data_IF_391594678164
#
_entry.id   IF_391594678164
#
_cell.length_a   1.000
_cell.length_b   1.000
_cell.length_c   1.000
_cell.angle_alpha   90.00
_cell.angle_beta   90.00
_cell.angle_gamma   90.00
#
_symmetry.space_group_name_H-M   'P 1'
#
loop_
_entity.id
_entity.type
_entity.pdbx_description
1 polymer ?
#
# COMPACT_ATOMS: atom_id res chain seq x y z
N UNK A 1 -56.49 -7.19 11.96
CA UNK A 1 -56.67 -6.43 13.14
C UNK A 1 -55.05 -5.64 13.42
N UNK A 2 -55.21 -4.95 12.42
CA UNK A 2 -54.48 -3.54 13.14
C UNK A 2 -53.21 -3.37 13.91
N UNK A 3 -52.38 -2.80 13.24
CA UNK A 3 -51.36 -1.77 13.42
C UNK A 3 -52.04 -0.80 14.85
N UNK A 4 -50.54 -0.45 14.95
CA UNK A 4 -50.18 1.06 15.25
C UNK A 4 -49.01 1.53 15.11
N UNK A 5 -48.34 2.42 14.06
CA UNK A 5 -46.84 2.84 14.35
C UNK A 5 -46.81 4.56 15.34
N UNK A 6 -45.83 4.75 15.70
CA UNK A 6 -45.20 5.51 15.86
C UNK A 6 -45.33 6.46 16.76
N UNK A 7 -44.61 7.79 17.39
CA UNK A 7 -43.30 8.51 16.77
C UNK A 7 -42.43 8.62 17.42
N UNK A 8 -41.92 8.99 15.77
CA UNK A 8 -40.05 9.48 16.13
C UNK A 8 -39.51 10.71 16.22
N UNK A 9 -38.48 11.38 16.15
CA UNK A 9 -37.63 12.07 16.29
C UNK A 9 -36.13 12.57 16.77
N UNK A 10 -35.25 13.22 16.34
CA UNK A 10 -33.80 12.45 15.91
C UNK A 10 -32.56 13.37 16.03
N UNK A 11 -31.76 12.49 15.46
CA UNK A 11 -30.30 13.18 15.04
C UNK A 11 -29.24 13.77 15.72
N UNK A 12 -27.50 13.42 15.91
CA UNK A 12 -27.49 13.79 13.98
C UNK A 12 -26.09 13.02 14.16
N UNK A 13 -25.63 12.48 12.82
CA UNK A 13 -23.99 12.02 12.03
C UNK A 13 -24.07 11.16 11.39
N UNK A 14 -24.22 11.20 10.17
CA UNK A 14 -23.79 10.21 9.57
C UNK A 14 -23.76 11.05 7.51
N UNK A 15 -22.49 10.44 7.62
CA UNK A 15 -21.55 11.20 6.20
C UNK A 15 -22.81 10.18 5.25
N UNK A 16 -23.41 10.79 4.58
CA UNK A 16 -24.16 10.10 3.21
C UNK A 16 -22.86 10.20 1.83
N UNK A 17 -22.32 8.77 1.97
CA UNK A 17 -21.85 8.63 0.60
C UNK A 17 -22.76 8.73 -0.45
N UNK A 18 -23.12 9.71 -1.53
CA UNK A 18 -24.19 9.48 -2.11
C UNK A 18 -23.64 8.23 -3.55
N UNK A 19 -24.20 7.38 -3.15
CA UNK A 19 -24.34 6.72 -4.89
C UNK A 19 -24.78 7.38 -5.92
N UNK A 20 -24.15 7.40 -6.71
CA UNK A 20 -24.73 8.11 -7.81
C UNK A 20 -25.50 6.64 -8.64
N UNK A 21 -26.74 6.48 -8.96
CA UNK A 21 -27.25 5.44 -10.11
C UNK A 21 -27.62 5.72 -11.19
N UNK A 22 -26.90 5.87 -12.12
CA UNK A 22 -26.99 6.25 -13.47
C UNK A 22 -28.23 5.18 -14.31
N UNK A 23 -29.26 5.31 -14.71
CA UNK A 23 -30.22 4.71 -15.30
C UNK A 23 -30.08 5.22 -16.97
N UNK A 24 -29.48 4.21 -17.73
CA UNK A 24 -29.39 4.08 -19.05
C UNK A 24 -30.57 4.21 -19.62
N UNK A 25 -31.95 4.97 -20.54
CA UNK A 25 -32.60 4.02 -20.97
C UNK A 25 -32.52 4.64 -22.47
N UNK A 26 -32.39 3.23 -23.34
CA UNK A 26 -32.61 3.73 -24.79
C UNK A 26 -33.71 3.07 -24.95
N UNK A 27 -34.15 4.24 -25.78
CA UNK A 27 -35.40 4.27 -26.53
C UNK A 27 -35.43 3.55 -28.26
N UNK A 28 -36.02 2.94 -29.10
CA UNK A 28 -36.02 2.16 -29.97
C UNK A 28 -36.90 3.62 -30.50
N UNK A 29 -36.88 4.15 -31.49
CA UNK A 29 -37.44 5.18 -32.52
C UNK A 29 -37.56 3.71 -33.65
N UNK A 30 -39.29 4.11 -34.64
CA UNK A 30 -39.23 3.76 -35.67
C UNK A 30 -38.92 4.15 -36.83
N UNK A 31 -38.09 5.58 -36.81
CA UNK A 31 -37.34 6.21 -37.95
C UNK A 31 -35.76 6.94 -37.48
N UNK A 32 -34.95 6.53 -38.24
CA UNK A 32 -33.77 7.09 -38.09
C UNK A 32 -33.18 7.43 -37.07
N UNK A 33 -31.91 6.52 -36.40
CA UNK A 33 -30.57 6.87 -35.84
C UNK A 33 -30.68 6.13 -34.56
N UNK A 34 -29.78 5.72 -33.72
CA UNK A 34 -29.83 4.68 -32.35
C UNK A 34 -29.61 6.55 -32.15
N UNK A 35 -30.03 6.83 -30.69
CA UNK A 35 -29.48 8.07 -30.14
C UNK A 35 -30.23 7.80 -28.73
N UNK A 36 -28.54 7.62 -28.41
CA UNK A 36 -28.55 7.65 -26.71
C UNK A 36 -28.85 8.42 -26.13
N UNK A 37 -30.11 8.99 -25.12
CA UNK A 37 -30.20 9.45 -23.95
C UNK A 37 -30.29 8.70 -22.61
N UNK A 38 -29.46 9.66 -22.13
CA UNK A 38 -28.93 9.36 -20.62
C UNK A 38 -29.40 10.73 -19.65
N UNK A 39 -30.24 10.30 -18.52
CA UNK A 39 -31.15 10.89 -17.86
C UNK A 39 -30.71 10.82 -16.08
N UNK A 40 -30.09 11.57 -15.89
CA UNK A 40 -29.39 11.38 -14.22
C UNK A 40 -29.96 12.26 -13.47
N UNK A 41 -30.60 11.47 -12.34
CA UNK A 41 -31.52 11.88 -11.40
C UNK A 41 -30.50 11.93 -10.10
N UNK A 42 -30.75 12.37 -9.53
CA UNK A 42 -29.76 13.10 -7.94
C UNK A 42 -31.09 13.06 -7.19
N UNK A 43 -31.13 12.34 -5.71
CA UNK A 43 -32.37 12.46 -4.74
C UNK A 43 -32.13 13.60 -4.48
N UNK A 44 -31.63 14.74 -4.14
CA UNK A 44 -30.99 15.84 -3.35
C UNK A 44 -30.46 16.98 -4.31
N UNK A 45 -31.00 17.08 -5.09
CA UNK A 45 -30.87 18.47 -6.53
C UNK A 45 -31.92 18.10 -7.75
N UNK A 46 -32.78 18.68 -8.23
CA UNK A 46 -33.77 18.85 -8.98
C UNK A 46 -33.21 19.29 -10.35
N UNK A 47 -32.20 18.24 -10.93
CA UNK A 47 -31.44 19.07 -11.91
C UNK A 47 -31.26 17.89 -12.97
N UNK A 48 -32.55 18.23 -14.05
CA UNK A 48 -32.41 16.95 -15.02
C UNK A 48 -31.57 17.23 -16.15
N UNK A 49 -29.97 16.44 -15.66
CA UNK A 49 -29.28 16.84 -17.27
C UNK A 49 -29.78 15.73 -18.06
N UNK A 50 -30.09 16.13 -19.48
CA UNK A 50 -30.27 15.81 -20.82
C UNK A 50 -28.92 15.49 -21.72
N UNK A 51 -28.05 14.45 -22.21
CA UNK A 51 -27.62 14.52 -23.25
C UNK A 51 -27.83 13.54 -24.35
N UNK A 52 -27.61 13.67 -25.68
CA UNK A 52 -27.90 12.93 -26.50
C UNK A 52 -27.02 13.01 -27.39
N UNK A 53 -25.88 12.24 -28.00
CA UNK A 53 -24.89 12.05 -28.53
C UNK A 53 -25.13 10.60 -29.45
N UNK A 54 -24.28 10.38 -30.53
CA UNK A 54 -24.19 8.94 -31.55
C UNK A 54 -23.25 8.46 -31.14
N UNK A 55 -22.54 8.66 -29.99
CA UNK A 55 -21.70 8.12 -29.47
C UNK A 55 -21.73 7.68 -28.10
N UNK A 56 -22.09 6.88 -27.15
CA UNK A 56 -22.11 6.82 -25.85
C UNK A 56 -20.98 6.91 -24.93
N UNK A 57 -19.59 6.61 -25.47
CA UNK A 57 -18.46 7.07 -24.70
C UNK A 57 -18.61 8.92 -24.69
N UNK A 58 -18.67 9.37 -25.73
CA UNK A 58 -18.77 11.22 -25.61
C UNK A 58 -20.58 11.35 -24.76
N UNK A 59 -21.29 10.70 -24.50
CA UNK A 59 -21.96 10.85 -23.62
C UNK A 59 -21.80 10.97 -22.22
N UNK A 60 -20.84 9.52 -21.96
CA UNK A 60 -20.67 9.33 -20.63
C UNK A 60 -19.82 10.68 -20.32
N UNK A 61 -18.14 11.21 -21.20
CA UNK A 61 -17.81 12.25 -20.99
C UNK A 61 -18.59 13.75 -20.47
N UNK A 62 -19.39 13.72 -21.66
CA UNK A 62 -20.51 14.92 -20.80
C UNK A 62 -20.72 14.64 -19.66
N UNK A 63 -21.41 14.16 -19.45
CA UNK A 63 -22.04 13.79 -17.87
C UNK A 63 -21.09 14.05 -17.12
N UNK A 64 -19.95 13.53 -17.06
CA UNK A 64 -18.83 14.10 -15.92
C UNK A 64 -18.60 15.03 -16.21
N UNK A 65 -17.94 15.86 -17.07
CA UNK A 65 -18.05 17.32 -16.94
C UNK A 65 -19.27 18.13 -16.39
N UNK A 66 -20.08 18.10 -16.87
CA UNK A 66 -21.04 18.77 -15.90
C UNK A 66 -21.31 18.65 -15.14
N UNK A 67 -21.51 16.79 -14.10
CA UNK A 67 -21.25 16.89 -12.90
C UNK A 67 -19.85 17.54 -11.85
N UNK A 68 -18.70 17.47 -12.97
CA UNK A 68 -17.52 18.04 -12.23
C UNK A 68 -17.73 19.84 -12.52
N UNK A 69 -18.56 20.19 -12.89
CA UNK A 69 -18.76 21.50 -12.99
C UNK A 69 -20.26 22.49 -12.15
N UNK A 70 -21.01 21.42 -11.95
CA UNK A 70 -21.87 21.81 -10.57
C UNK A 70 -21.89 21.37 -8.91
N UNK A 71 -20.35 20.12 -8.93
CA UNK A 71 -20.11 20.03 -7.63
C UNK A 71 -18.82 21.35 -7.47
N UNK A 72 -18.69 22.34 -8.31
CA UNK A 72 -17.48 22.92 -7.91
C UNK A 72 -18.60 25.05 -8.22
N UNK A 73 -19.88 24.59 -7.91
CA UNK A 73 -20.55 25.61 -6.96
C UNK A 73 -21.16 26.79 -8.20
N UNK A 74 -21.23 26.51 -9.25
CA UNK A 74 -22.27 27.53 -10.10
C UNK A 74 -23.49 27.40 -10.76
N UNK A 75 -24.75 27.26 -9.93
CA UNK A 75 -26.30 27.30 -10.07
C UNK A 75 -26.52 28.05 -10.75
N UNK A 76 -27.35 27.59 -11.81
CA UNK A 76 -28.41 28.04 -13.23
C UNK A 76 -27.95 27.05 -14.59
N UNK A 77 -27.79 25.85 -14.62
CA UNK A 77 -27.88 25.79 -15.90
C UNK A 77 -29.18 24.81 -16.56
N UNK A 78 -30.45 25.48 -16.47
CA UNK A 78 -31.21 24.76 -17.12
C UNK A 78 -31.61 25.25 -18.49
N UNK A 79 -30.68 24.60 -18.86
CA UNK A 79 -31.15 23.88 -20.86
C UNK A 79 -30.47 23.32 -21.21
N UNK A 80 -31.15 22.38 -21.99
CA UNK A 80 -31.13 21.50 -23.12
C UNK A 80 -30.04 21.56 -23.98
N UNK A 81 -28.79 21.24 -23.87
CA UNK A 81 -27.42 21.19 -24.73
C UNK A 81 -27.46 19.82 -25.57
N UNK A 82 -28.05 20.72 -27.02
CA UNK A 82 -27.62 19.90 -28.09
C UNK A 82 -26.14 19.73 -28.65
N UNK A 83 -25.43 18.96 -28.49
CA UNK A 83 -23.83 19.08 -28.73
C UNK A 83 -23.66 18.17 -29.98
N UNK A 84 -23.23 19.00 -31.41
CA UNK A 84 -22.57 18.82 -32.19
C UNK A 84 -21.33 18.03 -31.74
N UNK A 85 -20.28 17.31 -32.26
CA UNK A 85 -19.45 16.41 -32.53
C UNK A 85 -18.36 17.52 -33.28
N UNK A 86 -18.65 18.60 -33.95
CA UNK A 86 -17.42 20.05 -33.93
C UNK A 86 -17.47 20.62 -33.00
N UNK A 87 -18.07 20.79 -31.98
CA UNK A 87 -18.36 21.61 -30.97
C UNK A 87 -17.00 20.92 -29.98
N UNK A 88 -17.13 19.70 -29.57
CA UNK A 88 -15.96 18.55 -28.33
C UNK A 88 -15.06 19.01 -28.60
N UNK A 89 -14.05 19.12 -30.55
CA UNK A 89 -13.17 19.24 -30.83
C UNK A 89 -12.55 20.98 -30.65
N UNK A 90 -13.45 21.90 -30.39
CA UNK A 90 -12.85 23.31 -30.31
C UNK A 90 -13.07 23.46 -28.60
N UNK A 91 -14.07 23.11 -27.43
CA UNK A 91 -14.19 23.28 -26.21
C UNK A 91 -12.69 22.65 -25.45
N UNK A 92 -12.12 21.61 -26.14
CA UNK A 92 -11.08 21.43 -25.16
C UNK A 92 -9.53 21.15 -25.92
N UNK A 93 -8.63 22.35 -26.16
CA UNK A 93 -7.54 21.91 -26.65
C UNK A 93 -7.18 20.64 -25.79
N UNK A 94 -6.25 19.72 -27.02
CA UNK A 94 -5.90 18.28 -26.55
C UNK A 94 -4.61 18.56 -25.52
N UNK A 95 -3.86 19.65 -25.79
CA UNK A 95 -2.87 20.02 -24.89
C UNK A 95 -3.09 20.15 -23.59
N UNK A 96 -4.53 20.58 -22.99
CA UNK A 96 -4.98 20.64 -21.57
C UNK A 96 -5.14 19.42 -21.15
N UNK A 97 -5.23 18.64 -21.26
CA UNK A 97 -5.31 17.14 -21.00
C UNK A 97 -4.09 16.66 -20.73
N UNK A 98 -2.96 16.96 -21.38
CA UNK A 98 -1.68 16.55 -21.50
C UNK A 98 -0.97 17.14 -20.37
N UNK A 99 -1.46 18.59 -19.86
CA UNK A 99 -0.76 19.22 -19.11
C UNK A 99 -1.73 18.80 -17.91
N UNK A 100 -2.10 18.04 -16.99
CA UNK A 100 -2.10 17.89 -15.70
C UNK A 100 -1.39 16.59 -15.49
N UNK A 101 -0.02 16.86 -14.75
CA UNK A 101 0.89 16.04 -14.07
C UNK A 101 -0.50 16.02 -12.78
N UNK A 102 -0.78 14.73 -12.80
CA UNK A 102 -1.05 14.07 -11.15
C UNK A 102 -0.11 14.79 -10.08
N UNK A 103 -0.13 15.99 -10.18
CA UNK A 103 0.95 16.84 -8.89
C UNK A 103 0.19 16.15 -7.75
N UNK A 104 0.57 15.36 -6.62
CA UNK A 104 -0.03 14.94 -5.15
C UNK A 104 0.09 16.28 -4.32
N UNK A 105 0.08 17.59 -4.96
CA UNK A 105 0.63 18.60 -3.83
C UNK A 105 -0.63 19.65 -3.55
N UNK A 106 -1.98 19.04 -4.56
CA UNK A 106 -3.45 19.75 -4.34
C UNK A 106 -4.39 19.15 -3.09
N UNK A 107 -3.75 18.50 -2.70
CA UNK A 107 -4.73 17.64 -1.26
C UNK A 107 -3.95 18.49 -0.38
N UNK A 108 -4.56 18.92 0.44
CA UNK A 108 -3.97 19.87 1.42
C UNK A 108 -3.22 18.58 2.71
N UNK A 109 -2.62 19.12 3.56
CA UNK A 109 -1.61 18.36 4.42
C UNK A 109 -2.43 17.33 5.49
N UNK A 110 -3.46 17.83 5.41
CA UNK A 110 -4.78 16.99 6.25
C UNK A 110 -5.70 16.00 5.78
N UNK A 111 -5.40 16.24 4.48
CA UNK A 111 -6.43 14.51 3.85
C UNK A 111 -5.04 13.25 3.67
N UNK A 112 -3.90 13.45 3.53
CA UNK A 112 -3.32 12.85 3.31
C UNK A 112 -3.18 11.40 4.71
N UNK A 113 -3.45 12.56 5.90
CA UNK A 113 -3.65 11.39 7.34
C UNK A 113 -4.87 10.56 7.75
N UNK A 114 -5.57 10.86 6.58
CA UNK A 114 -6.81 9.68 6.18
C UNK A 114 -6.71 8.14 5.06
N UNK A 115 -4.94 8.38 4.89
CA UNK A 115 -5.10 7.60 3.85
C UNK A 115 -4.58 6.25 4.05
N UNK A 116 -5.72 5.14 4.09
CA UNK A 116 -5.38 3.53 4.36
C UNK A 116 -4.76 3.37 4.89
N UNK A 117 -5.76 3.36 6.17
CA UNK A 117 -4.63 2.19 7.68
C UNK A 117 -4.57 0.79 7.17
N UNK A 118 -3.00 0.38 6.57
CA UNK A 118 -2.67 -0.76 5.49
C UNK A 118 -2.53 -2.02 6.83
N UNK A 119 -2.97 -2.01 7.87
CA UNK A 119 -3.71 -3.31 8.96
C UNK A 119 -4.95 -3.56 8.48
N UNK A 120 -5.77 -3.02 7.38
CA UNK A 120 -7.21 -3.94 6.90
C UNK A 120 -6.59 -4.38 6.02
N UNK A 121 -5.01 -4.79 5.67
CA UNK A 121 -4.75 -5.56 4.41
C UNK A 121 -4.12 -6.79 4.76
N UNK A 122 -4.36 -7.05 6.46
CA UNK A 122 -3.69 -7.98 7.16
C UNK A 122 -5.22 -8.89 7.13
N UNK A 123 -4.48 -10.56 6.77
CA UNK A 123 -5.63 -11.59 6.67
C UNK A 123 -6.59 -11.91 7.96
N UNK A 124 -7.23 -11.85 7.78
CA UNK A 124 -8.25 -12.20 9.01
C UNK A 124 -7.69 -13.51 10.16
N UNK A 125 -6.64 -14.26 9.72
CA UNK A 125 -6.06 -15.23 10.13
C UNK A 125 -4.53 -15.19 11.12
N UNK A 126 -3.90 -13.67 10.49
CA UNK A 126 -3.37 -13.18 11.15
C UNK A 126 -2.72 -13.34 12.96
N UNK A 127 -3.99 -13.12 13.32
CA UNK A 127 -3.72 -13.29 14.92
C UNK A 127 -3.45 -14.55 15.45
N UNK A 128 -3.47 -15.75 14.95
CA UNK A 128 -3.09 -16.75 15.30
C UNK A 128 -1.41 -16.84 15.00
N UNK A 129 -0.71 -16.23 14.49
CA UNK A 129 0.57 -16.20 14.18
C UNK A 129 0.61 -15.25 15.70
N UNK A 130 0.23 -14.48 16.20
CA UNK A 130 0.50 -13.82 17.70
C UNK A 130 0.27 -15.08 19.08
N UNK A 131 -0.28 -15.57 18.77
CA UNK A 131 -1.14 -16.56 19.54
C UNK A 131 0.04 -18.15 19.37
N UNK A 132 0.87 -18.24 18.59
CA UNK A 132 1.83 -19.08 17.97
C UNK A 132 3.45 -18.43 18.73
N UNK A 133 3.50 -17.09 18.71
CA UNK A 133 4.46 -16.32 19.14
C UNK A 133 4.43 -16.49 20.96
N UNK A 134 3.29 -15.95 21.59
CA UNK A 134 2.86 -16.29 22.78
C UNK A 134 3.45 -17.73 23.13
N UNK A 135 2.78 -18.81 23.00
CA UNK A 135 2.80 -20.10 22.86
C UNK A 135 4.70 -20.53 22.98
N UNK A 136 5.04 -20.13 22.13
CA UNK A 136 6.87 -20.28 22.04
C UNK A 136 7.64 -19.30 23.24
N UNK A 137 6.97 -18.08 23.71
CA UNK A 137 7.56 -17.82 24.86
C UNK A 137 7.50 -18.21 25.99
N UNK A 138 5.99 -18.85 25.97
CA UNK A 138 5.47 -19.37 27.58
C UNK A 138 5.01 -20.77 26.72
N UNK A 139 5.68 -21.85 27.24
CA UNK A 139 5.24 -23.31 26.88
C UNK A 139 4.66 -24.26 27.83
N UNK A 140 5.54 -23.44 29.01
CA UNK A 140 5.39 -23.72 30.77
C UNK A 140 4.86 -22.68 31.97
N UNK A 141 5.50 -23.00 32.93
CA UNK A 141 4.67 -22.14 33.72
C UNK A 141 5.16 -20.51 33.71
N UNK A 142 4.60 -19.24 34.44
CA UNK A 142 5.14 -18.40 33.96
C UNK A 142 5.63 -18.32 35.72
N UNK A 143 6.78 -18.25 36.37
CA UNK A 143 6.98 -17.93 37.47
C UNK A 143 6.91 -16.32 38.20
N UNK A 144 7.62 -15.43 36.97
CA UNK A 144 7.54 -14.04 36.83
C UNK A 144 6.36 -13.56 37.01
N UNK A 145 5.78 -14.17 36.48
CA UNK A 145 3.99 -13.33 36.57
C UNK A 145 3.33 -13.69 37.95
N UNK A 146 3.84 -14.94 38.21
CA UNK A 146 3.46 -15.16 39.77
C UNK A 146 3.67 -14.49 40.68
N UNK A 147 5.10 -13.78 40.50
CA UNK A 147 6.10 -13.09 41.56
C UNK A 147 5.30 -11.82 41.35
N UNK A 148 4.83 -11.10 40.40
CA UNK A 148 4.20 -9.72 40.33
C UNK A 148 2.85 -9.83 41.05
N UNK A 149 2.45 -10.71 40.61
CA UNK A 149 0.32 -10.95 40.57
C UNK A 149 -0.23 -10.14 39.42
N UNK A 150 -1.46 -10.12 40.19
CA UNK A 150 -2.93 -9.24 39.35
C UNK A 150 -3.30 -7.84 39.70
N UNK A 151 -2.24 -6.78 40.13
CA UNK A 151 -2.24 -5.43 40.03
C UNK A 151 -2.63 -4.70 39.03
N UNK A 152 -3.19 -4.07 38.17
CA UNK A 152 -3.26 -3.51 37.69
C UNK A 152 -2.17 -2.25 37.41
N UNK A 153 -1.40 -2.05 36.53
CA UNK A 153 -0.77 -1.04 36.26
C UNK A 153 -0.72 -0.62 34.71
N UNK A 154 0.52 0.65 34.77
CA UNK A 154 0.37 1.13 32.89
C UNK A 154 1.99 1.00 32.69
N UNK A 155 2.34 0.05 31.85
CA UNK A 155 3.70 0.48 30.83
C UNK A 155 3.98 1.46 30.04
N UNK A 156 4.92 2.14 29.89
CA UNK A 156 5.45 2.98 28.79
C UNK A 156 6.03 2.40 27.96
N UNK A 157 5.92 2.14 26.64
CA UNK A 157 6.37 1.81 25.23
C UNK A 157 7.51 2.99 25.09
N UNK A 158 8.43 2.86 25.17
CA UNK A 158 9.70 3.93 24.86
C UNK A 158 10.80 3.99 24.01
N UNK A 159 11.01 4.66 22.75
CA UNK A 159 11.41 4.16 21.69
C UNK A 159 13.07 5.18 21.49
N UNK A 160 13.97 4.01 22.03
CA UNK A 160 15.29 4.73 22.19
C UNK A 160 16.56 4.96 20.95
N UNK A 161 16.56 4.37 19.53
CA UNK A 161 17.04 4.65 18.44
C UNK A 161 15.93 5.23 17.52
N UNK A 162 16.52 5.92 16.56
CA UNK A 162 15.98 6.65 15.68
C UNK A 162 15.72 5.84 14.63
N UNK A 163 14.31 5.95 14.04
CA UNK A 163 13.94 4.89 13.02
C UNK A 163 12.31 5.46 12.85
N UNK A 164 11.85 4.23 12.31
CA UNK A 164 10.31 4.82 11.84
C UNK A 164 9.73 3.61 12.36
N UNK A 165 8.41 4.14 13.39
CA UNK A 165 7.67 2.86 13.73
C UNK A 165 7.21 1.95 12.70
N UNK A 166 6.92 0.96 12.88
CA UNK A 166 6.05 0.08 11.94
C UNK A 166 5.72 -1.14 12.85
N UNK A 167 4.51 -2.30 12.98
CA UNK A 167 4.07 -3.34 13.51
C UNK A 167 3.31 -2.90 14.80
N UNK A 168 2.90 -1.49 14.48
CA UNK A 168 1.33 -1.31 15.12
C UNK A 168 0.63 -2.10 15.74
N UNK A 169 -0.12 -3.21 14.45
CA UNK A 169 -0.86 -4.35 14.84
C UNK A 169 -0.89 -4.86 15.67
N UNK A 170 0.28 -5.84 15.06
CA UNK A 170 0.66 -6.86 15.74
C UNK A 170 0.90 -6.69 17.26
N UNK A 171 1.95 -5.46 17.73
CA UNK A 171 2.21 -5.48 19.22
C UNK A 171 1.00 -5.13 20.09
N UNK A 172 0.11 -4.30 19.26
CA UNK A 172 -1.67 -4.32 19.95
C UNK A 172 -2.25 -5.82 19.89
N UNK A 173 -1.83 -6.29 19.44
CA UNK A 173 -2.64 -8.08 19.17
C UNK A 173 -2.43 -8.85 20.32
N UNK A 174 -0.78 -8.75 20.44
CA UNK A 174 -0.02 -9.42 21.80
C UNK A 174 -0.54 -9.12 23.48
N UNK A 175 -0.95 -7.88 23.11
CA UNK A 175 -1.36 -7.52 24.67
C UNK A 175 -2.99 -7.60 24.65
N UNK A 176 -3.63 -7.11 23.73
CA UNK A 176 -5.37 -7.41 23.28
C UNK A 176 -5.35 -8.81 23.87
N UNK A 177 -4.57 -9.72 22.97
CA UNK A 177 -5.12 -11.56 23.37
C UNK A 177 -4.59 -11.59 25.13
N UNK A 178 -4.44 -10.90 25.62
CA UNK A 178 -3.80 -11.04 27.27
C UNK A 178 -4.62 -10.17 28.13
N UNK A 179 -5.50 -9.57 27.46
CA UNK A 179 -6.84 -8.74 28.37
C UNK A 179 -5.97 -7.50 28.57
N UNK A 180 -5.19 -7.03 28.10
CA UNK A 180 -4.40 -5.31 28.14
C UNK A 180 -4.57 -4.45 27.14
N UNK A 181 -4.57 -3.02 27.57
CA UNK A 181 -5.03 -2.20 26.68
C UNK A 181 -3.85 -1.06 26.08
N UNK A 182 -3.83 -0.83 24.72
CA UNK A 182 -2.74 -0.25 23.96
C UNK A 182 -3.74 0.84 23.80
N UNK A 183 -3.02 2.36 24.37
CA UNK A 183 -2.72 3.66 23.74
C UNK A 183 -1.34 4.04 23.29
N UNK A 184 -1.72 4.35 21.81
CA UNK A 184 -0.38 4.54 20.92
C UNK A 184 -0.29 6.44 20.80
N UNK A 185 1.01 6.93 21.48
CA UNK A 185 0.96 8.50 21.80
C UNK A 185 1.71 9.03 20.30
N UNK A 186 1.88 8.03 19.66
CA UNK A 186 2.23 8.49 17.92
C UNK A 186 1.56 7.52 16.91
N UNK A 187 1.44 7.84 15.84
CA UNK A 187 0.98 7.11 14.51
C UNK A 187 1.89 6.18 14.09
N UNK A 188 1.21 4.69 13.14
CA UNK A 188 2.22 3.77 12.26
C UNK A 188 2.92 4.80 11.28
N UNK A 189 4.39 4.79 10.97
CA UNK A 189 4.62 5.40 10.00
C UNK A 189 5.33 6.84 10.50
N UNK A 190 5.30 7.18 11.99
CA UNK A 190 6.05 8.46 12.46
C UNK A 190 7.56 8.25 12.91
N UNK A 191 8.11 9.02 12.60
CA UNK A 191 9.82 9.01 13.25
C UNK A 191 9.95 8.87 14.55
N UNK A 192 10.47 8.19 15.12
CA UNK A 192 11.28 7.71 16.26
C UNK A 192 12.39 8.62 16.72
N UNK A 193 12.57 9.82 16.81
CA UNK A 193 13.95 10.51 17.11
C UNK A 193 13.92 10.98 18.59
N UNK A 194 15.04 10.13 19.13
CA UNK A 194 15.41 10.71 20.61
C UNK A 194 16.23 11.55 20.78
N UNK A 195 16.78 11.97 19.60
CA UNK A 195 17.61 12.95 19.75
C UNK A 195 17.06 14.92 19.56
N UNK A 196 15.23 14.14 19.10
CA UNK A 196 14.39 15.42 19.42
C UNK A 196 14.41 15.62 20.96
N UNK A 197 13.93 14.55 21.47
CA UNK A 197 13.51 14.66 23.18
C UNK A 197 14.00 14.82 24.10
N UNK A 198 14.10 15.68 25.40
CA UNK A 198 15.06 15.56 26.36
C UNK A 198 14.85 14.17 26.83
N UNK A 199 16.33 14.31 27.17
CA UNK A 199 16.44 12.78 28.09
C UNK A 199 16.57 11.45 26.88
N UNK A 200 16.44 11.89 25.18
CA UNK A 200 16.88 10.29 24.69
C UNK A 200 16.01 9.05 24.64
N UNK A 201 14.52 9.60 25.26
CA UNK A 201 13.29 8.52 25.33
C UNK A 201 12.17 9.18 24.45
N UNK A 202 11.68 8.63 23.62
CA UNK A 202 10.50 9.23 23.14
C UNK A 202 9.51 8.11 23.25
N UNK A 203 8.49 8.79 24.27
CA UNK A 203 7.03 8.07 24.61
C UNK A 203 6.12 7.69 23.14
N UNK A 204 6.14 6.22 22.99
CA UNK A 204 5.71 5.47 21.94
C UNK A 204 3.92 5.17 22.05
N UNK A 205 4.21 4.54 23.20
CA UNK A 205 2.65 3.83 23.61
C UNK A 205 2.62 3.55 25.54
N UNK A 206 1.87 3.51 25.85
CA UNK A 206 1.18 3.22 27.22
C UNK A 206 -0.04 1.95 26.88
N UNK A 207 0.48 0.90 27.69
CA UNK A 207 -0.12 -0.43 27.99
C UNK A 207 -0.82 -0.62 29.74
N UNK A 208 -1.87 -0.65 29.64
CA UNK A 208 -2.59 -0.96 31.05
C UNK A 208 -2.71 -2.34 30.95
N UNK A 209 -2.62 -2.86 32.59
CA UNK A 209 -3.91 -4.14 32.75
C UNK A 209 -2.90 -4.73 34.07
N UNK A 210 -3.03 -6.21 34.30
CA UNK A 210 -2.36 -6.72 34.77
C UNK A 210 -1.12 -6.92 34.90
N UNK A 211 -0.37 -6.67 36.03
CA UNK A 211 1.40 -6.64 35.70
C UNK A 211 1.53 -7.61 35.49
N UNK A 212 1.04 -9.17 35.79
CA UNK A 212 1.61 -10.29 34.98
C UNK A 212 1.41 -10.24 33.50
N UNK A 213 0.36 -10.11 33.06
CA UNK A 213 0.11 -9.92 31.57
C UNK A 213 0.79 -8.94 30.56
N UNK A 214 0.94 -7.99 31.33
CA UNK A 214 2.50 -6.48 30.46
C UNK A 214 3.86 -7.00 30.59
N UNK A 215 3.71 -8.19 31.82
CA UNK A 215 5.20 -8.43 31.68
C UNK A 215 5.21 -9.82 30.56
N UNK A 216 4.52 -10.82 30.29
CA UNK A 216 4.22 -11.66 29.91
C UNK A 216 4.20 -11.55 28.19
N UNK A 217 3.27 -10.49 28.13
CA UNK A 217 3.73 -9.97 26.32
C UNK A 217 4.92 -9.23 26.28
N UNK A 218 5.63 -8.70 27.20
CA UNK A 218 6.36 -7.22 27.20
C UNK A 218 7.57 -7.86 26.18
N UNK A 219 8.12 -9.18 25.90
CA UNK A 219 9.63 -9.78 25.35
C UNK A 219 9.04 -10.14 23.66
N UNK A 220 8.02 -10.96 23.40
CA UNK A 220 7.03 -11.17 22.36
C UNK A 220 6.73 -9.73 21.57
N UNK A 221 5.97 -8.62 22.00
CA UNK A 221 5.61 -7.58 21.96
C UNK A 221 6.77 -6.96 21.40
N UNK A 222 7.56 -6.80 22.00
CA UNK A 222 9.41 -5.86 21.77
C UNK A 222 9.55 -6.43 20.67
N UNK A 223 10.15 -7.39 20.92
CA UNK A 223 10.46 -8.46 19.69
C UNK A 223 9.96 -8.38 17.69
N UNK A 224 8.91 -8.28 17.95
CA UNK A 224 8.09 -8.02 16.48
C UNK A 224 7.93 -6.91 16.59
N UNK A 225 8.21 -5.44 17.23
CA UNK A 225 7.91 -4.35 17.15
C UNK A 225 9.47 -3.38 16.50
N UNK A 226 10.26 -4.07 17.01
CA UNK A 226 11.95 -3.82 17.43
C UNK A 226 11.89 -4.40 15.66
N UNK A 227 11.66 -5.44 15.05
CA UNK A 227 12.10 -5.99 14.00
C UNK A 227 11.49 -5.34 12.89
N UNK A 228 9.86 -5.25 13.07
CA UNK A 228 9.01 -4.92 12.33
C UNK A 228 9.46 -2.92 11.63
N UNK A 229 9.81 -2.21 12.88
CA UNK A 229 10.36 -1.00 12.92
C UNK A 229 11.78 -0.97 12.20
N UNK A 230 12.70 -2.24 12.23
CA UNK A 230 13.86 -2.40 11.27
C UNK A 230 13.99 -2.30 10.25
N UNK A 231 13.19 -2.65 9.86
CA UNK A 231 12.46 -3.09 8.68
C UNK A 231 12.10 -1.93 7.52
N UNK A 232 11.52 -1.33 8.52
CA UNK A 232 10.49 0.21 8.03
C UNK A 232 11.71 0.90 8.01
N UNK A 233 12.33 1.28 8.73
CA UNK A 233 13.24 2.51 8.48
C UNK A 233 14.45 2.28 7.45
N UNK A 234 14.81 0.89 7.29
CA UNK A 234 15.71 0.18 6.37
C UNK A 234 15.12 0.91 5.15
N UNK A 235 13.76 0.70 4.68
CA UNK A 235 13.29 0.68 3.87
C UNK A 235 13.09 2.06 3.68
N UNK A 236 12.28 3.15 4.09
CA UNK A 236 12.38 4.63 4.12
C UNK A 236 13.25 5.32 3.72
N UNK A 237 14.91 4.70 4.29
CA UNK A 237 15.88 5.25 3.65
C UNK A 237 15.89 5.14 2.56
N UNK A 238 15.51 4.31 2.04
CA UNK A 238 16.01 4.27 0.11
C UNK A 238 15.12 4.76 -0.32
N UNK A 239 13.53 4.73 0.24
CA UNK A 239 12.40 5.00 -0.13
C UNK A 239 12.79 6.80 -0.67
N UNK A 240 13.58 7.34 0.43
CA UNK A 240 13.49 8.76 0.42
C UNK A 240 14.82 9.24 -0.44
N UNK A 241 15.78 7.96 -0.39
CA UNK A 241 17.19 9.00 -1.28
C UNK A 241 16.50 8.16 -3.08
N UNK A 242 15.58 7.16 -3.26
CA UNK A 242 15.08 6.89 -4.35
C UNK A 242 14.05 8.21 -4.89
N UNK A 243 13.24 9.25 -4.49
CA UNK A 243 12.82 10.14 -4.08
C UNK A 243 13.38 11.45 -4.24
N UNK A 244 14.64 11.69 -3.66
CA UNK A 244 15.49 12.96 -3.67
C UNK A 244 16.25 12.73 -4.67
N UNK A 245 16.54 11.90 -5.63
CA UNK A 245 16.60 11.66 -7.28
C UNK A 245 15.98 12.00 -8.15
N UNK A 246 14.64 12.11 -7.94
CA UNK A 246 13.45 12.68 -8.55
C UNK A 246 13.03 11.56 -9.00
N UNK A 247 13.49 9.88 -8.82
CA UNK A 247 12.79 8.57 -9.39
C UNK A 247 11.37 8.39 -8.84
N UNK A 248 10.57 8.44 -9.66
CA UNK A 248 8.99 7.86 -9.53
C UNK A 248 8.70 6.22 -9.56
N UNK A 249 9.65 5.37 -9.88
CA UNK A 249 9.42 3.82 -9.86
C UNK A 249 9.35 3.45 -8.24
N UNK A 250 9.18 1.90 -8.23
CA UNK A 250 9.28 1.14 -7.04
C UNK A 250 10.62 0.79 -6.35
N UNK A 251 10.68 1.28 -4.81
CA UNK A 251 11.69 0.61 -4.16
C UNK A 251 10.45 -0.54 -3.56
N UNK A 252 11.26 -2.01 -3.86
CA UNK A 252 10.89 -3.15 -3.59
C UNK A 252 11.81 -3.90 -2.18
N UNK A 253 11.26 -4.77 -1.74
CA UNK A 253 11.42 -6.02 -0.94
C UNK A 253 11.57 -6.92 -1.75
N UNK A 254 12.20 -8.47 -1.56
CA UNK A 254 11.86 -9.23 -2.21
C UNK A 254 11.66 -10.76 -1.39
N UNK A 255 11.14 -12.10 -1.16
CA UNK A 255 11.06 -12.97 -0.98
C UNK A 255 12.35 -13.29 0.38
N UNK A 256 13.34 -12.80 0.69
CA UNK A 256 14.00 -12.84 1.18
C UNK A 256 13.80 -12.44 2.77
N UNK A 257 12.98 -13.04 3.08
CA UNK A 257 12.22 -13.06 4.73
C UNK A 257 12.83 -13.71 5.76
N UNK A 258 12.39 -13.52 6.96
CA UNK A 258 12.60 -14.71 7.84
C UNK A 258 11.47 -15.67 8.26
N UNK A 259 11.85 -17.16 8.01
CA UNK A 259 10.56 -18.19 7.85
C UNK A 259 9.59 -18.32 9.24
N UNK A 260 8.39 -17.62 8.78
CA UNK A 260 7.01 -17.83 9.68
C UNK A 260 6.81 -16.02 10.30
N UNK A 261 7.34 -15.25 9.71
CA UNK A 261 7.59 -13.90 10.50
C UNK A 261 7.35 -12.60 8.50
N UNK A 262 7.20 -13.55 7.68
CA UNK A 262 7.36 -12.89 6.20
C UNK A 262 5.91 -11.75 6.06
N UNK A 263 4.99 -12.15 7.14
CA UNK A 263 3.93 -10.90 7.11
C UNK A 263 4.15 -9.68 7.68
N UNK A 264 4.61 -10.00 8.78
CA UNK A 264 5.62 -8.72 9.33
C UNK A 264 6.37 -7.85 9.09
N UNK A 265 6.98 -8.53 8.25
CA UNK A 265 7.99 -7.94 6.89
C UNK A 265 7.74 -6.99 5.85
N UNK A 266 6.69 -7.95 5.70
CA UNK A 266 5.91 -7.18 4.36
C UNK A 266 5.41 -5.84 4.28
N UNK A 267 4.27 -6.14 5.67
CA UNK A 267 3.48 -5.54 6.35
C UNK A 267 4.95 -4.12 6.98
N UNK A 268 5.46 -4.27 7.06
CA UNK A 268 6.44 -3.17 7.47
C UNK A 268 7.11 -2.35 5.95
N UNK A 269 7.12 -3.16 5.10
CA UNK A 269 7.75 -2.67 3.82
C UNK A 269 6.81 -1.53 3.48
N UNK A 270 5.54 -2.28 3.33
CA UNK A 270 4.55 -0.83 2.88
C UNK A 270 4.19 0.29 4.50
N UNK A 271 4.49 0.09 5.28
CA UNK A 271 4.51 1.18 5.69
C UNK A 271 5.49 2.32 5.82
N UNK A 272 6.35 1.41 5.09
CA UNK A 272 7.60 2.78 4.69
C UNK A 272 6.90 3.09 3.59
N UNK A 273 6.45 2.93 2.77
CA UNK A 273 6.21 3.62 0.83
C UNK A 273 7.14 2.47 0.46
N UNK A 274 7.74 1.52 1.14
CA UNK A 274 8.17 0.02 -0.60
C UNK A 274 7.07 -0.59 -0.70
N UNK A 275 7.48 -0.96 -2.18
CA UNK A 275 6.31 -2.21 -2.74
C UNK A 275 7.12 -3.37 -2.13
N UNK A 276 5.67 -4.09 -1.69
CA UNK A 276 5.82 -5.41 -1.17
C UNK A 276 6.47 -6.56 -2.09
N UNK A 277 6.87 -6.45 -3.23
CA UNK A 277 6.78 -7.27 -4.49
C UNK A 277 5.82 -8.47 -4.22
N UNK A 278 6.01 -9.80 -4.65
CA UNK A 278 5.40 -11.03 -4.67
C UNK A 278 5.77 -11.06 -2.97
N UNK A 279 4.48 -11.65 -2.31
CA UNK A 279 4.26 -12.18 -0.98
C UNK A 279 4.78 -13.79 -0.95
N UNK A 280 4.74 -14.61 -2.02
CA UNK A 280 4.51 -15.75 -1.70
C UNK A 280 4.57 -16.03 -3.91
N UNK A 281 5.14 -17.99 -3.32
CA UNK A 281 5.06 -18.24 -5.03
C UNK A 281 3.51 -18.28 -5.88
N UNK A 282 2.81 -17.98 -5.18
CA UNK A 282 0.85 -18.13 -5.79
C UNK A 282 0.67 -16.59 -6.17
N UNK A 283 1.52 -15.26 -5.72
CA UNK A 283 1.05 -13.79 -6.07
C UNK A 283 1.21 -13.68 -7.19
N UNK A 284 2.58 -13.78 -7.88
CA UNK A 284 3.64 -13.59 -9.18
C UNK A 284 4.34 -14.86 -9.94
N UNK A 285 4.00 -15.16 -10.40
CA UNK A 285 5.07 -16.30 -11.69
C UNK A 285 6.33 -15.40 -11.88
N UNK A 286 7.32 -15.68 -11.29
CA UNK A 286 8.69 -15.60 -11.22
C UNK A 286 10.01 -17.05 -12.22
N UNK A 287 10.26 -16.43 -13.19
CA UNK A 287 11.11 -17.69 -13.80
C UNK A 287 12.17 -17.25 -13.56
N UNK A 288 13.34 -17.80 -12.81
CA UNK A 288 14.61 -17.93 -12.38
C UNK A 288 15.56 -18.53 -13.90
N UNK A 289 16.96 -18.61 -13.47
CA UNK A 289 17.77 -19.80 -14.42
C UNK A 289 17.35 -20.69 -14.33
N UNK A 290 17.62 -21.41 -13.30
CA UNK A 290 16.62 -23.08 -12.95
C UNK A 290 15.61 -23.44 -13.49
N UNK A 291 14.35 -22.41 -13.34
CA UNK A 291 13.02 -23.03 -14.53
C UNK A 291 13.36 -22.77 -16.06
N UNK A 292 14.35 -22.06 -16.54
CA UNK A 292 14.44 -21.71 -17.60
C UNK A 292 15.30 -22.71 -17.94
N UNK A 293 16.58 -23.38 -17.67
CA UNK A 293 17.15 -24.13 -18.07
C UNK A 293 16.10 -25.89 -17.67
N UNK A 294 15.47 -25.84 -16.97
CA UNK A 294 14.49 -27.17 -16.98
C UNK A 294 13.51 -27.35 -18.22
N UNK A 295 12.90 -26.20 -18.28
CA UNK A 295 12.25 -25.79 -19.43
C UNK A 295 12.37 -26.22 -20.98
N UNK A 296 14.24 -25.29 -20.61
CA UNK A 296 14.94 -25.41 -22.17
C UNK A 296 15.45 -24.44 -22.75
N UNK A 297 14.35 -23.16 -22.64
CA UNK A 297 14.64 -22.10 -22.96
C UNK A 297 13.67 -20.95 -22.51
N UNK A 298 13.77 -19.60 -22.21
CA UNK A 298 12.95 -18.50 -22.07
C UNK A 298 11.56 -18.57 -22.69
N UNK A 299 11.11 -18.67 -24.04
CA UNK A 299 10.41 -18.95 -24.65
C UNK A 299 9.18 -19.62 -24.21
N UNK A 300 10.09 -21.04 -23.87
CA UNK A 300 9.21 -21.85 -23.61
C UNK A 300 8.86 -22.18 -22.54
N UNK A 301 9.56 -21.86 -20.92
CA UNK A 301 9.08 -21.47 -19.96
C UNK A 301 8.35 -20.16 -19.82
N UNK A 302 8.22 -19.30 -20.72
CA UNK A 302 6.69 -18.25 -20.07
C UNK A 302 5.82 -18.74 -21.37
N UNK A 303 5.66 -19.28 -22.41
CA UNK A 303 4.42 -19.80 -22.78
C UNK A 303 4.01 -20.76 -21.56
N UNK A 304 4.46 -22.00 -20.94
CA UNK A 304 3.84 -22.50 -20.04
C UNK A 304 3.73 -22.28 -19.13
N UNK A 305 4.46 -20.78 -18.60
CA UNK A 305 3.81 -20.03 -17.26
C UNK A 305 2.64 -19.63 -17.57
N UNK A 306 2.41 -19.14 -18.90
CA UNK A 306 1.19 -18.15 -19.34
C UNK A 306 0.01 -18.62 -19.52
N UNK A 307 0.24 -19.99 -19.68
CA UNK A 307 -1.22 -21.25 -19.91
C UNK A 307 -1.53 -21.65 -18.39
N UNK A 308 -0.50 -21.82 -17.47
CA UNK A 308 -1.17 -21.86 -15.86
C UNK A 308 -1.20 -20.55 -15.36
N UNK A 309 -1.19 -19.63 -15.54
CA UNK A 309 -1.27 -17.82 -14.94
C UNK A 309 -2.52 -17.28 -15.51
N UNK A 310 -3.03 -17.69 -16.89
CA UNK A 310 -4.11 -17.39 -17.46
C UNK A 310 -3.57 -15.88 -17.79
N UNK A 311 -5.12 -14.77 -17.59
CA UNK A 311 -4.65 -13.66 -17.67
C UNK A 311 -4.87 -12.34 -16.63
N UNK A 312 -4.71 -13.11 -15.31
CA UNK A 312 -4.49 -12.10 -13.88
C UNK A 312 -3.47 -12.82 -13.61
N UNK A 313 -2.29 -13.37 -13.54
CA UNK A 313 -0.95 -13.18 -12.79
C UNK A 313 -0.02 -12.46 -13.69
N UNK A 314 1.00 -11.75 -13.21
CA UNK A 314 2.13 -11.58 -14.45
C UNK A 314 3.04 -12.07 -13.81
N UNK A 315 3.87 -12.21 -15.21
CA UNK A 315 4.98 -13.32 -15.45
C UNK A 315 6.60 -12.01 -15.25
N UNK A 316 7.10 -12.38 -14.03
CA UNK A 316 8.60 -11.93 -14.09
C UNK A 316 9.47 -13.28 -14.34
N UNK A 317 10.66 -12.42 -15.59
CA UNK A 317 11.88 -14.00 -15.56
C UNK A 317 13.12 -13.11 -15.59
N UNK A 318 13.94 -13.73 -14.70
CA UNK A 318 15.54 -13.08 -13.94
C UNK A 318 16.37 -13.36 -15.60
N UNK A 319 16.72 -12.30 -16.14
CA UNK A 319 17.51 -12.54 -16.96
C UNK A 319 18.91 -11.86 -16.68
N UNK A 320 20.25 -12.40 -17.55
CA UNK A 320 21.70 -12.23 -17.30
C UNK A 320 22.40 -11.35 -17.87
N UNK A 321 21.72 -11.07 -19.24
CA UNK A 321 22.29 -10.21 -20.50
C UNK A 321 21.32 -9.96 -21.16
N UNK A 322 21.23 -9.08 -22.17
CA UNK A 322 20.47 -8.51 -23.22
C UNK A 322 19.81 -9.35 -23.95
N UNK A 323 20.39 -10.02 -24.31
CA UNK A 323 19.77 -11.43 -25.20
C UNK A 323 18.69 -12.34 -24.30
N UNK A 324 18.74 -12.66 -23.02
CA UNK A 324 17.94 -13.47 -22.40
C UNK A 324 16.62 -12.53 -22.04
N UNK A 325 17.01 -11.14 -22.16
CA UNK A 325 15.99 -9.67 -21.63
C UNK A 325 14.99 -9.44 -22.97
N UNK A 326 15.59 -9.97 -24.11
CA UNK A 326 15.23 -9.29 -25.27
C UNK A 326 14.25 -10.63 -25.91
N UNK A 327 14.54 -11.74 -25.32
CA UNK A 327 13.41 -13.23 -25.51
C UNK A 327 12.59 -13.54 -24.77
N UNK A 328 12.81 -13.29 -23.56
CA UNK A 328 11.63 -12.89 -22.23
C UNK A 328 10.39 -11.97 -22.65
N UNK A 329 10.36 -10.59 -23.04
CA UNK A 329 9.62 -9.64 -23.82
C UNK A 329 9.03 -10.00 -24.97
N UNK A 330 9.84 -10.85 -25.75
CA UNK A 330 9.18 -11.13 -27.04
C UNK A 330 8.29 -12.61 -27.05
N UNK A 331 8.30 -13.19 -25.75
CA UNK A 331 7.58 -14.40 -25.30
C UNK A 331 6.38 -14.16 -24.62
N UNK A 332 6.51 -12.42 -23.79
CA UNK A 332 4.98 -11.83 -23.35
C UNK A 332 5.21 -11.89 -21.99
N UNK A 333 6.62 -11.59 -21.16
CA UNK A 333 6.95 -11.90 -20.04
C UNK A 333 6.21 -10.06 -19.76
N UNK A 334 5.66 -10.07 -18.41
CA UNK A 334 5.07 -8.36 -18.24
C UNK A 334 6.32 -7.37 -17.47
N UNK A 335 7.35 -8.39 -16.89
CA UNK A 335 8.52 -7.24 -16.35
C UNK A 335 9.77 -8.12 -16.60
N UNK A 336 10.83 -8.14 -16.59
CA UNK A 336 12.25 -8.52 -16.74
C UNK A 336 12.90 -7.88 -15.63
N UNK A 337 13.78 -8.78 -14.71
CA UNK A 337 14.64 -8.60 -14.08
C UNK A 337 16.13 -8.66 -14.87
N UNK A 338 16.37 -7.75 -14.30
CA UNK A 338 18.02 -7.57 -14.81
C UNK A 338 18.76 -8.06 -13.27
N UNK A 339 19.18 -9.30 -13.51
CA UNK A 339 19.87 -9.73 -12.01
C UNK A 339 21.53 -9.58 -12.46
N UNK A 340 21.91 -8.74 -11.30
CA UNK A 340 23.18 -8.45 -11.45
C UNK A 340 24.03 -7.89 -12.32
N UNK A 341 23.49 -7.36 -12.62
CA UNK A 341 24.16 -5.75 -13.83
C UNK A 341 24.86 -4.70 -13.12
N UNK A 342 25.97 -4.96 -13.78
CA UNK A 342 26.61 -3.35 -13.45
C UNK A 342 25.59 -1.83 -14.23
N UNK A 343 25.67 -1.08 -13.50
CA UNK A 343 24.78 -0.08 -13.10
C UNK A 343 24.75 0.57 -14.42
N UNK A 344 25.91 0.92 -15.65
CA UNK A 344 26.23 1.46 -16.75
C UNK A 344 25.36 0.46 -18.28
N UNK A 345 25.76 -0.59 -17.74
CA UNK A 345 25.36 -2.11 -18.79
C UNK A 345 23.24 -2.06 -18.38
N UNK A 346 23.38 -1.89 -17.22
CA UNK A 346 21.42 -2.32 -16.83
C UNK A 346 21.33 -0.92 -16.98
N UNK A 347 21.83 0.25 -17.65
CA UNK A 347 20.56 1.27 -18.10
C UNK A 347 21.11 1.11 -19.75
N UNK A 348 22.19 1.04 -20.23
CA UNK A 348 21.81 0.74 -21.52
C UNK A 348 20.98 -0.50 -21.54
N UNK A 349 20.71 -1.38 -21.37
CA UNK A 349 19.89 -2.44 -21.28
C UNK A 349 18.52 -2.15 -21.66
N UNK A 350 17.97 -1.51 -20.26
CA UNK A 350 16.78 -0.83 -20.13
C UNK A 350 16.30 -0.49 -20.53
N UNK A 351 16.97 1.32 -21.38
CA UNK A 351 16.86 1.74 -22.57
C UNK A 351 16.54 0.82 -23.70
N UNK A 352 17.18 0.07 -24.53
CA UNK A 352 17.26 -0.65 -25.46
C UNK A 352 15.96 -1.28 -25.44
N UNK A 353 15.76 -2.32 -23.86
CA UNK A 353 14.80 -2.73 -23.91
C UNK A 353 12.99 -1.83 -23.94
N UNK A 354 13.16 -0.67 -23.32
CA UNK A 354 11.88 0.11 -23.47
C UNK A 354 11.80 0.85 -24.50
N UNK A 355 12.63 1.10 -25.74
CA UNK A 355 12.54 1.45 -27.00
C UNK A 355 11.82 0.19 -27.95
N UNK A 356 12.13 -0.98 -27.80
CA UNK A 356 11.74 -2.45 -28.11
C UNK A 356 9.67 -2.14 -27.45
N UNK A 357 9.80 -2.46 -26.48
CA UNK A 357 8.61 -2.28 -26.00
C UNK A 357 8.08 -1.86 -24.26
N UNK A 358 7.71 -0.47 -25.23
CA UNK A 358 7.33 0.40 -24.07
C UNK A 358 6.34 0.45 -23.24
N UNK A 359 5.87 -1.17 -22.93
CA UNK A 359 5.03 -1.36 -21.76
C UNK A 359 5.55 -2.66 -20.75
N UNK A 360 6.77 -2.66 -20.80
CA UNK A 360 7.53 -3.87 -20.45
C UNK A 360 8.36 -3.07 -18.97
N UNK A 361 8.09 -3.95 -17.74
CA UNK A 361 8.39 -3.15 -16.19
C UNK A 361 9.82 -4.04 -16.72
N UNK A 362 10.63 -3.13 -16.07
CA UNK A 362 12.16 -3.42 -16.16
C UNK A 362 12.70 -3.56 -14.65
N UNK A 363 13.12 -4.09 -13.90
CA UNK A 363 13.16 -4.26 -12.38
C UNK A 363 14.69 -4.51 -12.18
N UNK A 364 15.67 -4.02 -11.84
CA UNK A 364 16.90 -3.96 -11.29
C UNK A 364 16.80 -4.70 -9.93
N UNK A 365 18.16 -5.83 -9.99
CA UNK A 365 18.08 -6.38 -8.36
C UNK A 365 19.39 -6.90 -8.87
N UNK A 366 20.00 -7.40 -7.51
CA UNK A 366 21.38 -8.39 -7.33
C UNK A 366 22.46 -7.21 -6.55
N UNK A 367 22.64 -7.58 -5.33
CA UNK A 367 24.00 -6.30 -4.79
C UNK A 367 23.34 -5.05 -3.93
N UNK A 368 22.24 -4.41 -4.60
CA UNK A 368 21.72 -3.09 -4.69
C UNK A 368 21.58 -2.85 -2.71
N UNK A 369 22.00 -1.91 -2.47
CA UNK A 369 21.69 -1.21 -1.01
C UNK A 369 21.34 0.11 -1.27
N UNK A 370 20.79 0.26 0.03
CA UNK A 370 20.30 2.10 -0.10
C UNK A 370 21.42 2.56 -0.47
N UNK A 371 22.76 2.45 0.05
CA UNK A 371 24.40 3.67 -0.73
C UNK A 371 24.94 3.51 -1.91
N UNK A 372 24.01 2.35 -2.74
CA UNK A 372 24.00 2.35 -4.11
C UNK A 372 22.79 2.34 -5.06
N UNK A 373 21.94 2.68 -4.30
CA UNK A 373 20.50 2.89 -4.88
C UNK A 373 20.66 3.66 -6.03
N UNK A 374 21.62 4.96 -5.63
CA UNK A 374 21.27 6.17 -6.55
C UNK A 374 22.28 5.72 -8.00
N UNK A 375 22.94 4.44 -8.10
CA UNK A 375 23.44 4.01 -9.35
C UNK A 375 22.49 3.19 -10.62
N UNK A 376 21.43 2.48 -9.88
CA UNK A 376 20.60 1.74 -10.61
C UNK A 376 19.06 2.11 -10.98
N UNK A 377 18.97 3.60 -10.50
CA UNK A 377 17.65 4.65 -10.71
C UNK A 377 18.05 5.05 -12.16
N UNK A 378 16.92 4.55 -12.97
CA UNK A 378 17.18 4.95 -14.17
C UNK A 378 15.31 5.66 -14.52
N UNK A 379 15.07 6.52 -15.69
CA UNK A 379 13.64 6.64 -16.19
C UNK A 379 12.95 5.37 -17.14
N UNK A 380 13.94 4.49 -17.39
CA UNK A 380 13.35 2.90 -18.41
C UNK A 380 13.42 1.91 -17.14
N UNK A 381 14.23 2.13 -16.27
CA UNK A 381 13.84 1.20 -14.80
C UNK A 381 12.72 1.85 -13.72
N UNK A 382 11.56 0.79 -13.55
CA UNK A 382 10.32 1.01 -13.02
C UNK A 382 10.51 0.80 -11.67
N UNK A 383 11.25 -0.57 -11.15
CA UNK A 383 11.47 -1.31 -10.19
C UNK A 383 13.00 -1.55 -9.99
N UNK A 384 13.51 -1.34 -8.49
CA UNK A 384 14.49 -1.52 -7.69
C UNK A 384 14.34 -2.05 -6.62
N UNK A 385 14.89 -3.84 -6.94
CA UNK A 385 14.40 -4.80 -5.48
C UNK A 385 16.01 -4.67 -4.49
N UNK A 386 15.40 -4.57 -3.44
CA UNK A 386 16.43 -4.76 -2.36
C UNK A 386 16.35 -5.78 -1.42
N UNK A 387 17.33 -7.36 -1.56
CA UNK A 387 17.50 -7.90 -0.32
C UNK A 387 17.40 -7.80 0.78
N UNK A 388 18.21 -6.64 0.74
CA UNK A 388 18.90 -6.19 2.28
C UNK A 388 17.55 -5.33 3.32
N UNK A 389 16.55 -4.77 2.46
CA UNK A 389 15.23 -4.23 3.02
C UNK A 389 15.26 -5.63 4.43
N UNK A 390 15.02 -6.70 3.64
CA UNK A 390 14.60 -8.20 4.79
C UNK A 390 15.76 -8.58 5.33
N UNK A 391 16.65 -8.37 5.20
CA UNK A 391 17.79 -9.22 4.97
C UNK A 391 18.79 -8.57 5.83
N UNK A 392 19.43 -8.61 7.13
CA UNK A 392 20.48 -7.89 7.89
C UNK A 392 20.38 -6.14 8.54
N UNK A 393 18.89 -5.69 8.56
CA UNK A 393 18.65 -4.60 9.22
C UNK A 393 18.92 -4.39 10.50
N UNK A 394 19.07 -3.32 11.07
CA UNK A 394 19.37 -3.13 12.32
C UNK A 394 18.17 -2.73 13.14
N UNK A 395 18.10 -3.44 13.94
CA UNK A 395 16.93 -3.65 15.55
C UNK A 395 16.55 -2.40 15.65
N UNK A 396 15.32 -1.71 15.94
CA UNK A 396 15.17 -0.43 16.57
C UNK A 396 15.25 -0.70 18.44
N UNK A 397 15.81 -0.06 18.87
CA UNK A 397 15.97 -0.07 20.37
C UNK A 397 14.16 0.40 20.98
N UNK A 398 13.55 -0.87 21.91
CA UNK A 398 12.47 0.02 22.54
C UNK A 398 12.49 -0.41 23.63
N UNK A 399 11.62 0.03 24.50
CA UNK A 399 11.46 -0.83 26.10
C UNK A 399 10.27 -0.79 26.59
N UNK A 400 9.93 -1.24 27.18
CA UNK A 400 8.68 -1.33 28.03
C UNK A 400 9.09 -0.59 29.44
N UNK A 401 8.33 -0.07 30.48
CA UNK A 401 8.80 0.23 31.46
C UNK A 401 7.55 1.03 32.51
N UNK A 402 7.00 -0.31 33.64
CA UNK A 402 5.56 -0.20 34.20
C UNK A 402 5.94 1.75 35.39
N UNK A 403 5.43 2.01 34.99
CA UNK A 403 5.23 3.05 35.63
C UNK A 403 4.78 2.77 37.40
N UNK A 404 5.09 3.10 38.37
CA UNK A 404 4.89 3.01 39.34
C UNK A 404 3.83 4.16 39.57
N UNK A 405 3.09 3.94 40.88
CA UNK A 405 2.30 5.43 41.34
C UNK A 405 3.14 6.27 41.55
N UNK A 406 4.38 6.27 42.53
CA UNK A 406 5.05 6.85 42.72
C UNK A 406 6.16 7.65 42.33
N UNK A 407 5.97 7.15 40.68
CA UNK A 407 6.74 7.98 39.32
C UNK A 407 7.51 6.91 39.19
N UNK A 408 8.04 7.40 38.01
CA UNK A 408 8.70 6.23 37.20
C UNK A 408 10.01 5.39 37.86
N UNK A 409 9.87 3.86 38.02
CA UNK A 409 11.60 3.41 38.58
C UNK A 409 12.56 4.33 37.47
N UNK A 410 13.57 5.21 38.08
CA UNK A 410 14.66 5.74 38.00
C UNK A 410 15.57 4.16 37.74
N UNK A 411 15.30 3.53 36.47
CA UNK A 411 16.43 2.70 36.56
C UNK A 411 17.57 3.53 36.15
#
# INVERSE_FOLDING_TARGET
>A
MEKHALPSRPLPHTTLASVVTVRVTAKPSPTVWRTSTLVCETPDLPIDLVATSRSTEAVIIAVIIMHVFCLNGRPSINKAFTMDEQCIKKAVPWDYVAQFPLSIDTFGKNSMAEMSNFAHLLPPTWTKHVQLWLEDDIPSFDVGGFVVGETEETALLIGKSEGVLAGVPFFTEVFRSLGCQVEWLIHEGDEVKPNSVPGGKVPVAKVTGKCRQLLLGERTALNILTRASGVATQAQKSVKEARALGWNGYVAGTRKTTPGFRLVEKYALLVAGASTHRHDLSHMVMLKDNHVWVAGSITKAVHKARLAAGFSMKIEVECRCFEEAQEAAEAGADIVMLDNFEPEHLKATAAALKQQFSHLLIEASGGITPETLSLYVSPDVAIVSQGKLTQGYPCLDFSLKIQKADGVLKQ
#
